data_IF_727232972671
#
_entry.id   IF_727232972671
#
_cell.length_a   1.000
_cell.length_b   1.000
_cell.length_c   1.000
_cell.angle_alpha   90.00
_cell.angle_beta   90.00
_cell.angle_gamma   90.00
#
_symmetry.space_group_name_H-M   'P 1'
#
loop_
_entity.id
_entity.type
_entity.pdbx_description
1 polymer ?
#
# COMPACT_ATOMS: atom_id res chain seq x y z
N UNK A 1 42.70 -33.81 -10.57
CA UNK A 1 42.11 -32.62 -11.08
C UNK A 1 40.36 -32.60 -11.04
N UNK A 2 39.81 -32.94 -9.91
CA UNK A 2 38.32 -32.64 -9.93
C UNK A 2 38.08 -31.79 -10.56
N UNK A 3 37.15 -31.97 -11.56
CA UNK A 3 36.89 -31.04 -12.46
C UNK A 3 35.22 -30.36 -11.14
N UNK A 4 35.33 -29.17 -10.39
CA UNK A 4 34.07 -28.37 -9.83
C UNK A 4 33.50 -28.57 -10.78
N UNK A 5 32.36 -29.78 -10.99
CA UNK A 5 31.05 -29.55 -11.64
C UNK A 5 30.09 -28.39 -10.62
N UNK A 6 29.86 -27.39 -11.15
CA UNK A 6 29.37 -26.16 -10.73
C UNK A 6 27.68 -27.25 -9.99
N UNK A 7 27.28 -26.49 -9.06
CA UNK A 7 26.22 -26.92 -8.96
C UNK A 7 24.77 -26.51 -8.65
N UNK A 8 23.51 -27.17 -8.82
CA UNK A 8 22.32 -26.27 -9.10
C UNK A 8 22.25 -24.97 -8.34
N UNK A 9 22.95 -24.78 -7.47
CA UNK A 9 22.73 -23.60 -6.03
C UNK A 9 24.14 -22.79 -6.92
N UNK A 10 25.17 -22.72 -6.78
CA UNK A 10 25.93 -21.97 -7.75
C UNK A 10 25.58 -21.41 -8.83
N UNK A 11 24.75 -22.16 -9.91
CA UNK A 11 24.36 -21.69 -10.73
C UNK A 11 23.42 -20.65 -10.65
N UNK A 12 22.64 -20.69 -9.45
CA UNK A 12 20.94 -20.27 -9.45
C UNK A 12 22.37 -18.41 -8.54
N UNK A 13 22.87 -18.80 -7.86
CA UNK A 13 23.61 -17.31 -7.44
C UNK A 13 24.15 -16.78 -7.93
N UNK A 14 24.84 -17.07 -9.25
CA UNK A 14 25.48 -16.18 -10.20
C UNK A 14 24.43 -16.00 -10.70
N UNK A 15 23.25 -16.76 -11.48
CA UNK A 15 22.20 -15.64 -11.55
C UNK A 15 21.79 -14.38 -11.01
N UNK A 16 21.42 -14.79 -9.67
CA UNK A 16 21.07 -13.68 -8.78
C UNK A 16 22.40 -12.74 -8.67
N UNK A 17 23.60 -12.95 -8.52
CA UNK A 17 24.83 -12.02 -8.72
C UNK A 17 24.46 -11.04 -10.12
N UNK A 18 24.45 -11.64 -11.51
CA UNK A 18 24.41 -11.32 -12.72
C UNK A 18 23.08 -10.19 -12.66
N UNK A 19 21.74 -10.59 -11.75
CA UNK A 19 20.88 -9.39 -11.84
C UNK A 19 20.94 -8.36 -11.24
N UNK A 20 21.46 -8.95 -9.68
CA UNK A 20 21.75 -7.36 -9.21
C UNK A 20 22.77 -6.81 -9.64
N UNK A 21 23.48 -6.76 -10.98
CA UNK A 21 24.59 -5.91 -11.22
C UNK A 21 24.14 -5.47 -12.48
N UNK A 22 23.27 -6.18 -13.17
CA UNK A 22 22.78 -5.91 -14.35
C UNK A 22 21.77 -4.83 -14.32
N UNK A 23 20.67 -5.41 -13.69
CA UNK A 23 19.65 -4.47 -13.40
C UNK A 23 19.59 -3.23 -12.93
N UNK A 24 19.19 -2.32 -13.70
CA UNK A 24 19.29 -0.75 -13.33
C UNK A 24 18.83 -0.70 -11.90
N UNK A 25 17.35 -1.18 -11.78
CA UNK A 25 16.78 -1.73 -11.29
C UNK A 25 17.70 -1.28 -9.32
N UNK A 26 18.22 -2.39 -9.48
CA UNK A 26 19.38 -2.44 -7.79
C UNK A 26 20.42 -1.30 -7.69
N UNK A 27 20.37 -0.58 -8.67
CA UNK A 27 21.40 0.76 -8.45
C UNK A 27 21.12 1.49 -7.07
N UNK A 28 22.92 1.42 -6.39
CA UNK A 28 22.46 1.97 -4.80
C UNK A 28 21.73 1.45 -3.75
N UNK A 29 21.36 0.13 -3.86
CA UNK A 29 20.94 -0.93 -3.33
C UNK A 29 21.73 -1.43 -2.96
N UNK A 30 22.09 -1.31 -1.05
CA UNK A 30 22.88 -2.28 -0.67
C UNK A 30 22.63 -3.39 0.26
N UNK A 31 23.14 -4.43 -0.59
CA UNK A 31 22.69 -5.74 0.33
C UNK A 31 23.90 -6.20 1.57
N UNK A 32 23.80 -6.51 2.90
CA UNK A 32 24.38 -6.85 3.44
C UNK A 32 24.87 -8.37 3.43
N UNK A 33 24.51 -9.19 2.84
CA UNK A 33 24.91 -10.74 2.68
C UNK A 33 25.04 -10.68 0.69
N UNK A 34 25.47 -11.80 0.72
CA UNK A 34 25.47 -12.21 -0.49
C UNK A 34 24.45 -13.63 -1.31
N UNK A 35 24.71 -13.24 -2.64
CA UNK A 35 23.89 -14.15 -3.49
C UNK A 35 23.39 -15.49 -2.80
N UNK A 36 24.85 -16.63 -2.66
CA UNK A 36 24.95 -17.63 -1.85
C UNK A 36 23.98 -17.77 -0.48
N UNK A 37 23.83 -16.55 -0.02
CA UNK A 37 23.07 -16.89 1.43
C UNK A 37 21.55 -17.01 1.21
N UNK A 38 21.05 -16.04 0.21
CA UNK A 38 19.78 -16.06 -0.73
C UNK A 38 19.46 -17.57 -0.81
N UNK A 39 20.38 -18.27 -1.74
CA UNK A 39 20.14 -19.50 -2.10
C UNK A 39 19.86 -20.79 -1.32
N UNK A 40 20.95 -20.27 -0.32
CA UNK A 40 20.76 -21.09 1.09
C UNK A 40 19.91 -21.42 1.36
N UNK A 41 18.97 -20.12 1.94
CA UNK A 41 17.82 -19.58 2.73
C UNK A 41 16.68 -20.14 2.08
N UNK A 42 16.69 -20.34 0.82
CA UNK A 42 15.74 -20.87 0.21
C UNK A 42 15.40 -21.63 0.06
N UNK A 43 13.93 -22.37 -0.01
CA UNK A 43 13.63 -23.67 -0.10
C UNK A 43 13.73 -24.44 -0.99
N UNK A 44 13.83 -25.58 -1.22
CA UNK A 44 14.20 -26.34 -2.53
C UNK A 44 12.63 -26.33 -3.92
N UNK A 45 11.46 -25.53 -3.16
CA UNK A 45 10.85 -25.36 -4.36
C UNK A 45 10.32 -23.58 -4.29
N UNK A 46 10.99 -23.21 -5.58
CA UNK A 46 10.65 -21.87 -5.74
C UNK A 46 9.25 -21.46 -5.93
N UNK A 47 8.47 -20.92 -4.50
CA UNK A 47 7.20 -20.73 -4.54
C UNK A 47 6.44 -19.68 -5.77
N UNK A 48 5.82 -18.88 -6.72
CA UNK A 48 5.41 -17.89 -7.26
C UNK A 48 4.82 -17.11 -6.69
N UNK A 49 5.10 -15.93 -6.21
CA UNK A 49 4.09 -14.80 -5.94
C UNK A 49 3.87 -14.03 -6.93
N UNK A 50 2.78 -14.56 -7.76
CA UNK A 50 2.67 -13.50 -9.14
C UNK A 50 2.19 -12.33 -8.80
N UNK A 51 1.30 -12.09 -8.18
CA UNK A 51 0.61 -10.41 -7.64
C UNK A 51 1.36 -9.89 -6.70
N UNK A 52 2.46 -10.12 -6.05
CA UNK A 52 3.76 -9.21 -5.71
C UNK A 52 4.28 -8.74 -6.58
N UNK A 53 5.38 -10.21 -7.30
CA UNK A 53 5.62 -9.70 -8.28
C UNK A 53 5.33 -8.52 -9.22
N UNK A 54 4.35 -8.92 -10.12
CA UNK A 54 3.88 -8.14 -11.08
C UNK A 54 3.66 -6.72 -10.46
N UNK A 55 3.14 -6.49 -8.94
CA UNK A 55 2.28 -5.55 -8.95
C UNK A 55 3.95 -4.41 -8.11
N UNK A 56 4.92 -5.48 -7.71
CA UNK A 56 6.61 -4.29 -7.91
C UNK A 56 6.82 -4.15 -8.82
N UNK A 57 6.59 -4.62 -10.10
CA UNK A 57 7.45 -4.32 -11.40
C UNK A 57 6.54 -3.14 -11.60
N UNK A 58 5.18 -3.47 -11.84
CA UNK A 58 4.12 -1.86 -12.25
C UNK A 58 4.31 -0.99 -11.31
N UNK A 59 4.87 -1.18 -10.03
CA UNK A 59 4.97 0.22 -9.11
C UNK A 59 5.80 0.71 -9.75
N UNK A 60 7.40 -0.04 -9.42
CA UNK A 60 8.79 0.38 -10.02
C UNK A 60 8.27 1.62 -10.78
N UNK A 61 7.66 0.67 -12.61
CA UNK A 61 7.52 1.38 -14.11
C UNK A 61 6.70 3.01 -13.64
N UNK A 62 5.77 2.50 -12.63
CA UNK A 62 4.63 4.06 -12.50
C UNK A 62 5.74 5.26 -11.87
N UNK A 63 6.64 4.56 -11.04
CA UNK A 63 7.26 5.45 -10.48
C UNK A 63 8.46 6.21 -11.19
N UNK A 64 9.13 5.50 -12.25
CA UNK A 64 9.97 5.98 -13.53
C UNK A 64 9.29 6.90 -14.52
N UNK A 65 8.01 6.33 -15.03
CA UNK A 65 7.40 6.74 -16.24
C UNK A 65 6.61 8.01 -15.37
N UNK A 66 6.02 8.50 -14.12
CA UNK A 66 5.22 9.40 -13.80
C UNK A 66 5.90 10.75 -13.05
N UNK A 67 5.39 11.55 -12.82
CA UNK A 67 6.10 12.69 -12.17
C UNK A 67 6.11 12.09 -10.77
N UNK A 68 4.65 11.31 -9.86
CA UNK A 68 5.14 10.94 -9.57
C UNK A 68 3.44 9.99 -9.34
N UNK A 69 3.48 8.85 -8.27
CA UNK A 69 2.44 7.67 -8.21
C UNK A 69 1.84 8.57 -6.52
N UNK A 70 0.28 9.00 -6.96
CA UNK A 70 -0.72 9.02 -5.76
C UNK A 70 -1.27 7.86 -5.26
N UNK A 71 -1.54 8.16 -4.22
CA UNK A 71 -2.52 6.59 -3.16
C UNK A 71 -3.03 6.97 -2.54
N UNK A 72 -4.37 6.36 -1.87
CA UNK A 72 -4.95 6.59 -1.23
C UNK A 72 -5.24 5.69 -0.28
N UNK A 73 -5.38 5.53 1.22
CA UNK A 73 -5.63 4.47 2.08
C UNK A 73 -7.09 3.74 1.94
N UNK A 74 -7.07 2.70 1.59
CA UNK A 74 -8.05 1.48 1.61
C UNK A 74 -8.00 1.09 2.80
N UNK A 75 -9.54 0.45 3.13
CA UNK A 75 -9.90 -0.10 4.45
C UNK A 75 -10.27 -1.70 3.93
N UNK A 76 -11.12 -1.03 2.83
CA UNK A 76 -11.90 -2.42 2.18
C UNK A 76 -11.66 -2.73 1.05
N UNK A 77 -11.87 -3.96 0.28
CA UNK A 77 -11.81 -4.29 -1.11
C UNK A 77 -12.64 -3.67 -1.76
N UNK A 78 -13.62 -3.43 -1.04
CA UNK A 78 -14.81 -2.21 -2.23
C UNK A 78 -14.32 -1.21 -2.27
N UNK A 79 -13.29 -0.59 -1.61
CA UNK A 79 -13.02 0.79 -1.10
C UNK A 79 -11.79 0.59 -2.20
N UNK A 80 -11.08 -0.40 -2.51
CA UNK A 80 -9.89 -0.17 -3.25
C UNK A 80 -10.55 -0.60 -4.76
N UNK A 81 -11.30 -1.34 -4.92
CA UNK A 81 -12.14 -1.35 -6.35
C UNK A 81 -12.78 -0.06 -6.77
N UNK A 82 -12.91 1.12 -6.19
CA UNK A 82 -13.58 2.11 -6.52
C UNK A 82 -12.21 3.37 -6.64
N UNK A 83 -11.72 2.85 -5.78
CA UNK A 83 -10.27 3.63 -6.14
C UNK A 83 -9.99 3.41 -7.68
N UNK A 84 -9.46 1.86 -8.06
CA UNK A 84 -9.09 1.54 -9.31
C UNK A 84 -9.86 1.80 -10.15
N UNK A 85 -11.37 1.82 -10.10
CA UNK A 85 -11.97 2.72 -10.68
C UNK A 85 -12.30 3.88 -11.49
N UNK A 86 -11.88 4.64 -10.41
CA UNK A 86 -11.65 6.08 -10.31
C UNK A 86 -10.27 6.81 -10.95
N UNK A 87 -9.61 5.87 -11.15
CA UNK A 87 -8.11 6.20 -11.91
C UNK A 87 -7.04 6.21 -11.36
N UNK A 88 -7.13 5.84 -9.81
CA UNK A 88 -5.94 6.01 -8.81
C UNK A 88 -5.11 4.82 -9.02
N UNK A 89 -3.73 5.16 -9.39
CA UNK A 89 -2.56 4.60 -10.45
C UNK A 89 -2.38 3.23 -8.55
N UNK A 90 -2.16 3.39 -7.60
CA UNK A 90 -1.92 2.50 -6.68
C UNK A 90 -2.75 2.72 -5.20
N UNK A 91 -2.78 2.13 -4.37
CA UNK A 91 -3.19 1.68 -3.45
C UNK A 91 -2.08 1.81 -2.00
N UNK A 92 -2.50 2.13 -0.95
CA UNK A 92 -2.26 2.28 0.10
C UNK A 92 -2.62 1.71 0.68
N UNK A 93 -1.94 0.90 2.17
CA UNK A 93 -2.68 0.09 3.07
C UNK A 93 -1.69 0.51 4.60
N UNK A 94 -3.05 1.09 4.98
CA UNK A 94 -2.33 2.16 6.37
C UNK A 94 -2.33 1.15 7.72
N UNK A 95 -1.97 0.98 8.15
CA UNK A 95 -2.02 -0.22 9.36
C UNK A 95 -2.55 0.50 10.92
N UNK A 96 -2.21 2.42 11.00
CA UNK A 96 -3.00 2.99 11.67
C UNK A 96 -4.84 2.83 11.15
N UNK A 97 -5.42 2.39 9.59
CA UNK A 97 -6.79 1.94 9.39
C UNK A 97 -7.21 0.85 10.27
N UNK A 98 -6.09 -0.79 9.61
CA UNK A 98 -6.17 -1.83 10.17
C UNK A 98 -6.30 -1.90 11.46
N UNK A 99 -5.94 -0.93 12.48
CA UNK A 99 -5.74 -1.01 13.91
C UNK A 99 -7.31 -0.25 14.10
N UNK A 100 -7.57 0.70 13.77
CA UNK A 100 -9.00 0.84 13.92
C UNK A 100 -10.34 0.70 13.32
N UNK A 101 -10.52 -0.65 12.45
CA UNK A 101 -11.32 -1.36 12.04
C UNK A 101 -11.13 -2.72 11.34
N UNK A 102 -9.58 -3.04 11.13
CA UNK A 102 -9.54 -4.31 10.14
C UNK A 102 -8.93 -5.35 10.32
N UNK A 103 -8.32 -4.97 12.24
CA UNK A 103 -7.13 -5.93 12.41
C UNK A 103 -7.76 -7.61 13.01
N UNK A 104 -7.15 -8.54 13.04
CA UNK A 104 -7.49 -9.95 13.27
C UNK A 104 -7.98 -10.26 14.77
N UNK A 105 -7.48 -8.93 15.73
CA UNK A 105 -8.00 -9.09 17.30
C UNK A 105 -9.17 -8.87 16.93
N UNK A 106 -10.08 -8.30 16.15
CA UNK A 106 -11.45 -8.11 15.95
C UNK A 106 -12.30 -7.25 16.94
N UNK A 107 -10.77 -6.42 17.65
CA UNK A 107 -11.50 -4.63 17.98
C UNK A 107 -10.55 -3.40 17.62
N UNK A 108 -11.05 -2.48 18.46
CA UNK A 108 -10.77 -0.84 17.77
C UNK A 108 -9.67 -0.50 18.32
N UNK A 109 -8.31 -0.08 17.76
CA UNK A 109 -7.66 -0.23 18.51
C UNK A 109 -6.80 1.49 18.14
N UNK A 110 -5.65 2.41 18.91
CA UNK A 110 -5.15 3.36 18.11
C UNK A 110 -4.09 2.18 17.95
N UNK A 111 -3.14 3.19 16.47
CA UNK A 111 -2.16 3.25 15.95
C UNK A 111 -1.11 2.65 16.80
N UNK A 112 -0.46 1.84 17.63
CA UNK A 112 0.13 1.55 18.61
C UNK A 112 0.52 0.18 18.53
N UNK A 113 0.45 -0.68 17.57
CA UNK A 113 0.95 -1.63 17.10
C UNK A 113 0.46 -3.14 17.71
N UNK A 114 -0.54 -2.52 18.81
CA UNK A 114 -1.57 -3.79 19.50
C UNK A 114 -2.30 -4.91 18.89
N UNK A 115 -2.19 -4.91 17.56
CA UNK A 115 -3.11 -5.63 16.87
C UNK A 115 -1.97 -7.13 16.56
N UNK A 116 -2.31 -8.05 16.19
CA UNK A 116 -2.10 -9.60 15.46
C UNK A 116 -0.83 -8.57 13.94
N UNK A 117 0.15 -9.44 13.87
CA UNK A 117 1.00 -9.10 12.45
C UNK A 117 0.71 -9.56 11.54
N UNK A 118 -0.56 -10.39 11.69
CA UNK A 118 -1.17 -10.91 10.48
C UNK A 118 -2.25 -9.74 10.01
N UNK A 119 -2.40 -9.02 10.53
CA UNK A 119 -3.42 -8.07 10.11
C UNK A 119 -3.37 -7.37 8.94
N UNK A 120 -2.09 -7.15 8.77
CA UNK A 120 -1.85 -6.37 7.65
C UNK A 120 -2.04 -6.62 6.45
N UNK A 121 -1.03 -8.34 6.23
CA UNK A 121 -0.92 -9.11 5.28
C UNK A 121 -2.45 -9.33 5.11
N UNK A 122 -3.38 -9.68 6.20
CA UNK A 122 -4.61 -10.32 5.93
C UNK A 122 -5.68 -9.47 4.83
N UNK A 123 -5.50 -7.95 5.02
CA UNK A 123 -6.44 -7.08 4.22
C UNK A 123 -5.57 -6.51 2.57
N UNK A 124 -4.18 -6.87 2.85
CA UNK A 124 -3.76 -6.90 1.78
C UNK A 124 -4.30 -8.19 0.47
N UNK A 125 -4.53 -9.29 1.46
CA UNK A 125 -5.22 -10.41 0.70
C UNK A 125 -6.36 -10.15 0.16
N UNK A 126 -7.32 -9.48 1.28
CA UNK A 126 -8.25 -9.58 0.87
C UNK A 126 -8.77 -8.29 -0.31
N UNK A 127 -7.82 -7.22 -0.25
CA UNK A 127 -8.36 -6.04 -1.38
C UNK A 127 -7.66 -6.56 -2.65
N UNK A 128 -6.67 -8.08 -2.72
CA UNK A 128 -6.22 -8.29 -3.86
C UNK A 128 -7.28 -9.46 -4.45
N UNK A 129 -7.68 -9.76 -3.24
CA UNK A 129 -9.35 -10.91 -3.93
C UNK A 129 -10.51 -10.09 -4.27
N UNK A 130 -10.28 -8.70 -3.85
CA UNK A 130 -11.51 -8.19 -4.40
C UNK A 130 -11.55 -7.31 -5.84
N UNK A 131 -9.67 -7.21 -6.16
CA UNK A 131 -9.17 -6.55 -7.27
C UNK A 131 -9.44 -7.84 -8.52
N UNK A 132 -8.75 -9.18 -7.95
CA UNK A 132 -8.79 -10.43 -8.62
C UNK A 132 -10.57 -10.53 -9.51
N UNK A 133 -11.43 -10.52 -8.00
CA UNK A 133 -13.05 -11.18 -8.43
C UNK A 133 -13.39 -9.55 -9.77
N UNK A 134 -13.17 -8.71 -9.63
CA UNK A 134 -13.44 -7.15 -10.57
C UNK A 134 -12.83 -7.99 -12.23
N UNK A 135 -11.46 -7.87 -12.15
CA UNK A 135 -11.27 -8.56 -13.04
C UNK A 135 -11.61 -9.84 -14.07
N UNK A 136 -11.94 -10.97 -12.77
CA UNK A 136 -12.63 -11.87 -13.47
C UNK A 136 -14.51 -11.60 -14.17
N UNK A 137 -14.73 -10.98 -13.59
CA UNK A 137 -16.31 -9.88 -13.87
C UNK A 137 -15.58 -9.03 -15.20
N UNK A 138 -14.99 -8.56 -14.98
CA UNK A 138 -15.06 -8.02 -16.84
C UNK A 138 -14.53 -8.88 -17.99
N UNK A 139 -13.47 -9.61 -17.38
CA UNK A 139 -13.27 -10.30 -18.41
C UNK A 139 -13.92 -11.56 -18.91
N UNK A 140 -14.64 -11.89 -17.88
CA UNK A 140 -16.14 -12.94 -18.41
C UNK A 140 -16.97 -12.11 -19.36
N UNK A 141 -17.18 -11.05 -19.23
CA UNK A 141 -17.94 -9.81 -20.18
C UNK A 141 -17.54 -9.36 -21.22
N UNK A 142 -16.54 -9.51 -21.44
CA UNK A 142 -15.54 -9.38 -22.41
C UNK A 142 -15.19 -7.81 -22.63
N UNK A 143 -14.80 -7.35 -21.06
CA UNK A 143 -14.46 -6.07 -20.72
C UNK A 143 -12.76 -6.08 -20.41
N UNK A 144 -12.04 -5.03 -20.82
CA UNK A 144 -10.90 -4.91 -21.09
C UNK A 144 -10.27 -3.32 -20.32
N UNK A 145 -10.58 -2.22 -20.10
CA UNK A 145 -10.22 -1.03 -19.80
C UNK A 145 -9.46 -0.81 -18.91
N UNK A 146 -10.00 -1.43 -17.47
CA UNK A 146 -9.82 -1.38 -16.48
C UNK A 146 -8.63 -2.18 -16.28
N UNK A 147 -6.95 -1.71 -15.72
CA UNK A 147 -6.30 -2.71 -15.38
C UNK A 147 -6.50 -3.11 -13.75
N UNK A 148 -7.36 -3.42 -13.08
CA UNK A 148 -7.52 -3.91 -12.01
C UNK A 148 -6.56 -4.33 -11.03
N UNK A 149 -5.28 -4.54 -11.27
CA UNK A 149 -3.71 -4.90 -10.63
C UNK A 149 -3.22 -3.83 -10.24
N UNK A 150 -3.74 -2.70 -9.14
CA UNK A 150 -3.29 -1.99 -9.35
C UNK A 150 -2.00 -2.47 -7.72
N UNK A 151 -1.08 -1.64 -7.86
CA UNK A 151 -0.16 -2.11 -7.47
C UNK A 151 -0.10 -1.17 -5.85
N UNK A 152 0.12 -2.50 -4.24
CA UNK A 152 -0.53 -2.16 -3.05
C UNK A 152 0.48 -1.69 -2.18
N UNK A 153 1.29 -0.69 -1.74
CA UNK A 153 2.21 -0.17 -0.79
C UNK A 153 1.48 -0.73 0.58
N UNK A 154 2.23 -1.08 1.25
CA UNK A 154 1.82 -2.03 2.79
C UNK A 154 2.64 -1.06 4.23
N UNK A 155 2.20 -0.95 5.03
CA UNK A 155 2.00 -0.66 5.98
C UNK A 155 3.07 -1.91 7.12
N UNK A 156 4.51 -2.26 7.55
CA UNK A 156 4.25 -2.93 8.72
C UNK A 156 5.41 -2.80 9.60
N UNK A 157 4.29 -0.64 10.24
CA UNK A 157 4.73 -0.49 11.74
C UNK A 157 6.52 -0.30 11.94
N UNK A 158 6.51 -0.45 12.64
CA UNK A 158 8.35 -0.93 13.54
C UNK A 158 9.02 -2.30 12.86
N UNK A 159 7.57 -3.17 12.54
CA UNK A 159 8.31 -4.55 12.40
C UNK A 159 8.12 -5.43 13.35
N UNK A 160 7.20 -5.18 14.23
CA UNK A 160 5.87 -6.10 15.43
C UNK A 160 7.98 -6.93 16.41
N UNK A 161 8.62 -6.25 16.49
CA UNK A 161 9.68 -6.64 17.21
C UNK A 161 11.41 -6.06 16.01
N UNK A 162 11.79 -7.21 16.43
CA UNK A 162 13.58 -7.33 15.51
C UNK A 162 13.50 -7.78 14.61
N UNK A 163 14.92 -8.30 14.00
CA UNK A 163 15.15 -8.41 12.62
C UNK A 163 14.18 -9.86 11.96
N UNK A 164 14.16 -10.72 12.72
CA UNK A 164 13.74 -11.99 12.82
C UNK A 164 11.74 -11.57 12.34
N UNK A 165 11.27 -10.83 13.41
CA UNK A 165 9.90 -10.15 12.66
C UNK A 165 9.70 -9.53 11.71
N UNK A 166 10.52 -8.89 11.61
CA UNK A 166 10.58 -7.86 10.16
C UNK A 166 10.65 -8.71 9.25
N UNK A 167 11.72 -9.87 8.86
CA UNK A 167 11.80 -11.45 8.32
C UNK A 167 10.48 -11.63 7.60
N UNK A 168 10.42 -12.23 8.81
CA UNK A 168 8.69 -12.98 8.81
C UNK A 168 7.81 -11.97 8.38
N UNK A 169 7.32 -11.16 8.42
CA UNK A 169 6.10 -9.84 8.36
C UNK A 169 6.31 -9.49 7.14
N UNK A 170 7.70 -9.34 6.15
CA UNK A 170 8.11 -9.20 5.07
C UNK A 170 7.27 -10.08 3.89
N UNK A 171 8.00 -11.82 4.05
CA UNK A 171 7.49 -12.78 3.45
C UNK A 171 5.89 -12.61 3.64
N UNK A 172 5.19 -12.90 4.76
CA UNK A 172 3.52 -12.67 4.95
C UNK A 172 3.27 -11.86 4.00
N UNK A 173 3.85 -10.24 3.70
CA UNK A 173 2.93 -9.05 3.20
C UNK A 173 3.57 -9.59 1.82
N UNK A 174 4.38 -9.88 1.09
CA UNK A 174 4.66 -10.63 -0.66
C UNK A 174 3.61 -11.90 -0.71
N UNK A 175 3.53 -12.44 0.22
CA UNK A 175 2.56 -13.54 0.11
C UNK A 175 1.17 -13.39 0.02
N UNK A 176 0.79 -12.33 0.51
CA UNK A 176 -0.45 -11.75 0.38
C UNK A 176 -0.83 -10.83 -0.93
N UNK A 177 0.48 -10.32 -1.46
CA UNK A 177 0.59 -10.02 -2.69
C UNK A 177 1.18 -7.96 -2.94
N UNK A 178 1.47 -7.94 -1.68
CA UNK A 178 2.16 -6.66 -1.03
C UNK A 178 2.88 -6.19 -2.78
N UNK A 179 2.85 -5.08 -3.05
CA UNK A 179 4.21 -4.21 -4.10
C UNK A 179 5.23 -3.77 -3.78
N UNK A 180 4.89 -2.95 -2.48
CA UNK A 180 5.63 -2.37 -1.80
C UNK A 180 5.45 -2.41 -0.20
N UNK A 181 6.27 -2.17 0.47
CA UNK A 181 6.37 -2.23 2.24
C UNK A 181 7.22 -1.29 2.87
N UNK A 182 6.75 -0.49 3.73
CA UNK A 182 7.46 0.29 4.09
C UNK A 182 7.55 0.11 6.04
N UNK A 183 9.03 0.31 6.56
CA UNK A 183 9.36 -0.15 7.77
C UNK A 183 9.60 0.71 8.39
N UNK A 184 9.22 1.74 10.12
CA UNK A 184 9.89 2.71 11.01
C UNK A 184 10.57 2.65 11.43
N UNK A 185 11.43 3.18 12.33
CA UNK A 185 12.17 3.14 12.86
C UNK A 185 12.40 3.31 14.54
N UNK A 186 10.99 3.37 15.04
CA UNK A 186 10.27 3.11 15.88
C UNK A 186 10.44 2.36 16.72
N UNK A 187 10.67 1.98 17.81
CA UNK A 187 10.88 0.74 18.99
C UNK A 187 9.38 -0.19 19.24
N UNK A 188 9.50 -1.42 18.42
CA UNK A 188 7.63 -1.35 18.07
C UNK A 188 6.87 -1.55 19.68
N UNK A 189 8.00 -2.59 20.72
CA UNK A 189 6.96 -2.23 22.05
C UNK A 189 6.38 -0.92 22.30
N UNK A 190 6.43 0.49 22.41
CA UNK A 190 5.67 1.08 22.41
C UNK A 190 5.71 2.64 21.56
N UNK A 191 5.40 1.82 19.97
CA UNK A 191 5.12 2.35 18.67
C UNK A 191 3.71 3.35 18.96
N UNK A 192 4.20 4.33 18.45
CA UNK A 192 2.94 5.72 18.28
C UNK A 192 3.15 5.88 17.18
N UNK A 193 1.77 6.27 16.67
CA UNK A 193 0.83 7.22 15.48
C UNK A 193 2.26 8.38 15.00
N UNK A 194 2.63 8.39 13.96
CA UNK A 194 3.57 9.04 13.46
C UNK A 194 3.49 10.98 14.31
N UNK A 195 2.06 11.33 14.40
CA UNK A 195 1.63 12.39 14.76
C UNK A 195 1.60 12.33 16.17
N UNK A 196 1.81 11.58 17.00
CA UNK A 196 1.58 11.35 18.47
C UNK A 196 3.25 11.92 18.95
N UNK A 197 3.08 12.15 20.38
CA UNK A 197 4.12 12.18 21.25
C UNK A 197 4.72 10.94 21.94
N UNK A 198 5.68 10.91 22.57
CA UNK A 198 6.34 9.54 23.42
C UNK A 198 6.72 8.89 22.31
N UNK A 199 7.65 9.23 21.16
CA UNK A 199 7.91 7.85 20.10
C UNK A 199 9.50 8.10 21.20
N UNK A 200 9.60 6.60 20.76
CA UNK A 200 11.01 6.31 20.66
C UNK A 200 11.50 5.89 20.05
N UNK A 201 12.86 6.05 19.28
CA UNK A 201 13.50 5.52 18.39
C UNK A 201 14.42 4.18 18.59
N UNK A 202 14.28 3.49 17.85
CA UNK A 202 15.86 2.51 17.90
C UNK A 202 17.02 3.09 17.46
N UNK A 203 18.10 2.44 17.45
CA UNK A 203 19.30 3.23 16.66
C UNK A 203 19.22 3.31 15.58
N UNK A 204 19.86 4.20 14.78
CA UNK A 204 20.14 3.78 13.42
C UNK A 204 20.07 2.84 12.83
N UNK A 205 21.37 1.95 13.11
CA UNK A 205 21.95 0.25 12.48
C UNK A 205 20.88 -0.56 13.18
N UNK A 206 20.17 -0.50 13.67
CA UNK A 206 19.47 -1.08 14.58
C UNK A 206 17.76 -1.27 13.54
N UNK A 207 17.64 -0.05 12.75
CA UNK A 207 16.98 -0.23 11.82
C UNK A 207 16.94 -0.68 10.54
N UNK A 208 18.28 0.02 9.86
CA UNK A 208 18.93 -0.72 8.73
C UNK A 208 18.88 -2.62 8.74
N UNK A 209 19.38 -2.81 9.70
CA UNK A 209 19.27 -4.41 9.86
C UNK A 209 17.65 -4.65 9.46
N UNK A 210 16.91 -4.18 10.47
CA UNK A 210 15.35 -4.30 10.24
C UNK A 210 15.19 -4.41 8.45
N UNK A 211 15.61 -2.94 7.65
CA UNK A 211 15.52 -2.77 6.43
C UNK A 211 16.18 -4.08 5.53
N UNK A 212 17.68 -4.43 5.51
CA UNK A 212 18.29 -5.34 5.34
C UNK A 212 17.57 -6.70 5.43
N UNK A 213 16.88 -7.10 6.78
CA UNK A 213 15.94 -8.12 6.89
C UNK A 213 14.65 -8.75 5.95
N UNK A 214 14.12 -7.52 5.65
CA UNK A 214 12.86 -7.15 4.69
C UNK A 214 13.34 -7.46 3.63
N UNK A 215 14.94 -6.94 3.27
CA UNK A 215 14.99 -6.73 1.50
C UNK A 215 15.54 -8.38 1.63
N UNK A 216 16.21 -9.29 2.39
CA UNK A 216 16.51 -10.28 2.44
C UNK A 216 15.29 -11.51 2.44
N UNK A 217 14.13 -11.05 3.24
CA UNK A 217 12.62 -11.58 2.56
C UNK A 217 12.48 -11.78 1.08
N UNK A 218 12.87 -10.90 0.76
CA UNK A 218 12.35 -10.36 -0.67
C UNK A 218 12.96 -11.23 -1.65
N UNK A 219 14.23 -10.89 -1.46
CA UNK A 219 15.28 -12.02 -2.45
C UNK A 219 15.22 -13.16 -2.33
N UNK A 220 15.08 -13.50 -1.38
CA UNK A 220 14.39 -15.45 -0.62
C UNK A 220 13.08 -15.60 -1.69
N UNK A 221 12.11 -14.60 -1.20
CA UNK A 221 11.17 -15.60 -1.99
C UNK A 221 11.19 -15.07 -3.63
N UNK A 222 12.06 -14.09 -4.00
CA UNK A 222 12.52 -13.74 -5.31
C UNK A 222 10.97 -13.16 -5.88
N UNK A 223 10.95 -11.74 -5.03
CA UNK A 223 10.07 -10.82 -5.54
C UNK A 223 10.59 -9.32 -5.21
N UNK A 224 10.76 -8.52 -6.78
CA UNK A 224 11.41 -7.21 -6.89
C UNK A 224 10.43 -6.21 -5.68
N UNK A 225 10.51 -6.77 -4.60
CA UNK A 225 9.62 -5.88 -3.60
C UNK A 225 9.84 -3.94 -3.30
N UNK A 226 9.20 -3.18 -3.57
CA UNK A 226 9.60 -1.90 -3.52
C UNK A 226 9.77 -2.03 -1.80
N UNK A 227 11.07 -1.58 -1.24
CA UNK A 227 10.79 -1.47 0.11
C UNK A 227 10.88 0.45 0.47
N UNK A 228 10.22 0.73 1.38
CA UNK A 228 10.46 2.06 2.15
C UNK A 228 10.87 2.48 3.38
N UNK A 229 12.13 3.27 3.66
CA UNK A 229 12.34 3.71 5.26
C UNK A 229 11.41 4.91 5.23
N UNK A 230 11.16 4.18 6.19
CA UNK A 230 10.18 5.52 7.45
C UNK A 230 11.47 5.93 8.14
N UNK A 231 11.94 7.10 8.26
CA UNK A 231 12.14 8.02 9.78
C UNK A 231 11.15 8.54 10.79
N UNK A 232 10.90 9.01 11.52
CA UNK A 232 10.38 9.58 12.91
C UNK A 232 10.65 10.38 13.33
N UNK A 233 11.87 10.58 13.17
CA UNK A 233 13.58 11.50 13.94
C UNK A 233 13.06 12.90 13.93
N UNK A 234 12.35 13.51 13.12
CA UNK A 234 11.83 14.63 13.16
C UNK A 234 11.13 15.37 14.78
N UNK A 235 10.24 14.43 14.87
CA UNK A 235 9.42 14.66 15.95
C UNK A 235 9.30 13.62 17.35
N UNK A 236 10.60 12.50 17.11
CA UNK A 236 10.72 11.36 18.25
C UNK A 236 12.21 12.11 18.83
N UNK A 237 12.16 12.23 20.14
CA UNK A 237 12.98 12.67 21.04
C UNK A 237 13.72 12.01 22.37
N UNK A 238 13.30 10.47 22.34
CA UNK A 238 14.11 9.36 22.63
C UNK A 238 14.43 8.60 21.69
N UNK A 239 15.46 7.51 22.08
CA UNK A 239 16.54 6.82 21.54
C UNK A 239 16.47 5.38 22.48
N UNK A 240 16.48 4.19 21.95
CA UNK A 240 16.91 2.68 23.34
C UNK A 240 18.27 3.02 23.48
N UNK A 241 19.51 3.45 23.30
CA UNK A 241 20.24 3.42 23.39
C UNK A 241 21.55 4.47 22.21
N UNK A 242 22.86 4.52 23.20
CA UNK A 242 23.85 5.55 22.82
C UNK A 242 25.10 5.47 21.93
N UNK A 243 24.46 4.13 21.55
CA UNK A 243 25.77 3.23 21.17
C UNK A 243 26.20 3.23 19.58
N UNK A 244 25.13 3.96 18.75
CA UNK A 244 24.75 4.58 17.27
C UNK A 244 25.82 5.42 17.01
N UNK A 245 26.95 5.12 16.27
CA UNK A 245 28.22 6.56 15.61
C UNK A 245 27.40 7.93 15.05
N UNK A 246 25.86 7.30 14.39
CA UNK A 246 24.65 8.15 13.64
C UNK A 246 24.17 9.19 14.56
N UNK A 247 23.89 8.37 15.94
CA UNK A 247 22.59 8.94 16.62
C UNK A 247 22.96 10.13 17.70
N UNK A 248 25.05 9.65 18.10
CA UNK A 248 25.90 10.57 18.90
C UNK A 248 25.41 11.75 19.12
N UNK A 249 25.56 12.34 18.02
CA UNK A 249 25.99 13.91 18.01
C UNK A 249 24.10 14.71 18.05
N UNK A 250 23.42 13.86 18.36
CA UNK A 250 21.89 14.29 18.62
C UNK A 250 21.58 13.84 20.45
N UNK A 251 21.82 13.02 20.70
CA UNK A 251 22.24 12.92 22.31
C UNK A 251 22.05 13.83 23.39
N UNK A 252 21.77 14.47 24.28
CA UNK A 252 21.23 15.23 25.05
C UNK A 252 22.25 14.83 26.55
N UNK A 253 22.38 13.76 26.66
CA UNK A 253 23.01 13.03 27.64
C UNK A 253 21.95 12.76 29.07
N UNK A 254 20.75 13.16 28.87
CA UNK A 254 19.97 13.11 29.65
C UNK A 254 19.43 11.45 29.42
N UNK A 255 18.55 10.77 30.15
CA UNK A 255 17.68 9.86 30.31
C UNK A 255 16.36 9.83 31.27
N UNK A 256 15.46 9.36 30.50
CA UNK A 256 13.62 9.37 30.54
C UNK A 256 13.63 8.10 32.24
N UNK A 257 13.00 7.75 33.04
CA UNK A 257 12.79 6.78 34.06
C UNK A 257 12.90 5.24 33.78
N UNK A 258 12.69 5.53 32.72
CA UNK A 258 12.85 4.58 32.06
C UNK A 258 14.27 3.44 31.63
N UNK A 259 14.88 4.47 31.68
CA UNK A 259 16.10 4.62 30.93
C UNK A 259 16.25 4.90 29.31
N UNK A 260 15.68 5.14 28.36
CA UNK A 260 16.09 5.88 27.38
C UNK A 260 16.68 7.41 27.43
N UNK A 261 17.23 7.31 26.19
CA UNK A 261 18.24 8.51 25.97
C UNK A 261 17.81 9.82 25.49
N UNK A 262 17.36 10.84 25.89
CA UNK A 262 16.53 11.97 25.16
C UNK A 262 17.94 12.16 23.86
N UNK A 263 17.15 12.94 22.72
CA UNK A 263 17.73 13.52 21.66
C UNK A 263 17.44 14.60 21.42
N UNK A 264 18.13 15.20 20.39
CA UNK A 264 17.27 16.38 19.96
C UNK A 264 16.48 16.29 18.69
N UNK A 265 15.20 16.23 18.79
CA UNK A 265 14.77 15.73 17.48
C UNK A 265 14.15 17.25 16.85
N UNK A 266 14.14 17.18 15.17
CA UNK A 266 13.81 17.71 14.54
C UNK A 266 14.97 17.56 12.83
N UNK A 267 15.21 18.65 12.00
CA UNK A 267 15.23 17.92 10.87
C UNK A 267 17.32 17.52 10.37
N UNK A 268 17.93 17.95 11.26
CA UNK A 268 19.15 17.32 11.04
C UNK A 268 18.87 15.81 11.81
N UNK A 269 18.38 15.70 12.66
CA UNK A 269 18.26 13.85 13.20
C UNK A 269 17.24 13.16 12.16
N UNK A 270 16.48 13.35 11.39
CA UNK A 270 15.84 13.01 10.32
C UNK A 270 16.75 12.83 9.66
N UNK A 271 17.36 14.18 8.49
CA UNK A 271 18.01 14.10 7.72
C UNK A 271 19.26 12.63 7.66
N UNK A 272 19.83 12.64 8.80
CA UNK A 272 21.07 11.84 9.06
C UNK A 272 20.65 10.36 9.05
N UNK A 273 19.49 10.27 9.88
CA UNK A 273 18.71 8.98 9.63
C UNK A 273 18.43 8.49 7.64
N UNK A 274 17.99 9.39 7.03
CA UNK A 274 17.41 9.63 5.97
C UNK A 274 18.90 9.04 5.14
N UNK A 275 19.78 9.62 5.04
CA UNK A 275 20.69 9.67 4.63
C UNK A 275 21.47 7.58 4.71
N UNK A 276 21.29 7.26 6.19
CA UNK A 276 21.92 6.43 6.13
C UNK A 276 20.75 4.81 5.79
N UNK A 277 19.27 5.39 5.78
CA UNK A 277 18.16 4.61 5.36
C UNK A 277 18.54 4.71 3.38
N UNK A 278 19.17 5.59 3.24
CA UNK A 278 18.69 5.65 1.43
C UNK A 278 19.63 4.30 0.55
N UNK A 279 20.72 3.70 1.53
CA UNK A 279 21.45 2.72 0.86
C UNK A 279 20.69 1.38 1.00
N UNK A 280 19.92 1.23 1.64
CA UNK A 280 19.01 -0.29 2.19
C UNK A 280 18.05 -0.34 1.30
N UNK A 281 17.32 0.96 1.23
CA UNK A 281 15.57 1.28 0.78
C UNK A 281 15.71 1.94 -0.46
N UNK A 282 14.57 1.36 -1.32
CA UNK A 282 13.71 1.60 -2.46
C UNK A 282 14.10 3.85 -2.15
N UNK A 283 12.69 3.92 -1.81
CA UNK A 283 12.35 5.39 -1.19
C UNK A 283 12.62 5.54 0.47
N UNK A 284 13.19 6.61 0.43
CA UNK A 284 13.02 7.20 1.96
C UNK A 284 11.58 8.03 2.47
N UNK A 285 11.04 7.90 3.42
CA UNK A 285 10.30 8.73 3.56
C UNK A 285 10.42 9.32 5.15
N UNK A 286 10.60 10.71 5.07
CA UNK A 286 10.32 11.67 6.24
C UNK A 286 9.21 11.80 7.05
N UNK A 287 8.68 11.19 7.84
CA UNK A 287 7.09 11.57 9.16
C UNK A 287 7.48 13.05 9.26
N UNK A 288 6.40 14.13 8.89
CA UNK A 288 6.39 14.85 9.27
C UNK A 288 5.13 15.81 10.13
N UNK A 289 5.21 16.78 10.89
CA UNK A 289 3.82 17.55 11.73
C UNK A 289 3.25 18.38 10.89
N UNK A 290 3.51 18.93 9.84
CA UNK A 290 2.19 19.80 8.97
C UNK A 290 2.89 19.87 7.34
N UNK A 291 2.39 20.24 6.55
CA UNK A 291 2.58 20.14 5.15
C UNK A 291 3.53 21.42 5.45
N UNK A 292 4.81 20.63 4.60
CA UNK A 292 6.22 22.00 4.37
C UNK A 292 7.05 21.97 3.36
N UNK A 293 6.73 22.51 2.12
CA UNK A 293 6.78 22.28 1.18
C UNK A 293 9.04 22.58 1.52
N UNK A 294 9.19 23.73 2.31
CA UNK A 294 10.81 23.97 2.25
C UNK A 294 11.39 22.91 2.80
N UNK A 295 10.67 22.38 4.00
CA UNK A 295 11.47 21.46 4.60
C UNK A 295 11.46 19.87 3.59
N UNK A 296 10.22 19.82 2.76
CA UNK A 296 10.65 18.70 2.00
C UNK A 296 11.53 19.06 0.75
N UNK A 297 11.81 20.32 0.44
CA UNK A 297 13.06 20.21 -0.69
C UNK A 297 14.09 20.49 0.18
N UNK A 298 14.81 20.92 1.37
CA UNK A 298 15.57 20.87 2.06
C UNK A 298 16.22 18.68 2.30
N UNK A 299 15.00 18.33 2.70
CA UNK A 299 15.47 16.70 3.30
C UNK A 299 15.50 16.26 1.57
N UNK A 300 14.77 16.35 0.58
CA UNK A 300 15.40 16.14 -0.58
C UNK A 300 16.25 15.76 -1.00
N UNK A 301 17.18 17.30 -1.18
CA UNK A 301 18.29 17.75 -1.27
C UNK A 301 18.99 17.22 -0.64
N UNK A 302 19.38 17.08 0.80
CA UNK A 302 20.08 16.72 2.08
C UNK A 302 20.64 15.32 1.35
N UNK A 303 19.25 14.38 1.29
CA UNK A 303 19.23 13.02 0.88
C UNK A 303 19.88 12.52 -0.55
N UNK A 304 19.66 13.56 -1.33
CA UNK A 304 20.20 13.11 -2.87
C UNK A 304 21.38 13.98 -3.02
N UNK A 305 21.90 14.59 -2.09
CA UNK A 305 23.22 15.48 -2.24
C UNK A 305 24.30 13.85 -1.97
N UNK A 306 23.90 13.22 -1.13
CA UNK A 306 24.93 11.57 -0.81
C UNK A 306 24.52 10.59 -1.49
N UNK A 307 23.30 10.63 -1.71
CA UNK A 307 22.55 9.61 -2.98
C UNK A 307 22.07 10.12 -4.09
N UNK A 308 22.40 10.67 -5.01
CA UNK A 308 22.17 11.09 -6.30
C UNK A 308 20.60 10.20 -7.03
N UNK A 309 19.60 10.90 -6.91
CA UNK A 309 18.50 9.94 -7.67
C UNK A 309 17.68 9.31 -6.93
N UNK A 310 18.13 9.15 -5.40
CA UNK A 310 16.80 8.63 -4.21
C UNK A 310 15.88 9.04 -4.68
N UNK A 311 14.65 8.40 -4.56
CA UNK A 311 13.06 8.36 -4.86
C UNK A 311 12.94 8.37 -3.12
N UNK A 312 11.75 9.34 -2.85
CA UNK A 312 11.36 9.86 -1.80
C UNK A 312 10.13 9.29 -1.70
N UNK A 313 9.42 9.36 -0.26
CA UNK A 313 8.14 9.22 -0.38
C UNK A 313 7.51 10.18 0.65
N UNK A 314 6.28 10.80 0.33
CA UNK A 314 5.34 11.75 1.32
C UNK A 314 4.14 11.27 2.13
N UNK A 315 3.52 11.43 3.22
CA UNK A 315 2.61 11.51 3.81
C UNK A 315 1.67 12.51 3.61
N UNK A 316 0.85 12.62 2.52
CA UNK A 316 -0.08 14.15 2.64
C UNK A 316 -0.98 13.48 3.86
N UNK A 317 -0.89 13.50 4.97
CA UNK A 317 -1.70 13.77 6.51
C UNK A 317 -2.49 13.82 6.11
N UNK A 318 -3.71 13.23 6.80
CA UNK A 318 -4.98 13.74 7.17
C UNK A 318 -4.70 14.58 8.50
N UNK A 319 -4.02 14.17 9.29
CA UNK A 319 -4.07 14.76 10.48
C UNK A 319 -3.23 16.50 10.26
N UNK A 320 -2.95 16.59 9.63
CA UNK A 320 -2.57 18.10 8.51
C UNK A 320 -3.83 18.69 8.84
N UNK A 321 -4.07 20.05 9.03
CA UNK A 321 -4.97 20.55 8.65
C UNK A 321 -4.44 21.74 7.58
N UNK A 322 -4.77 21.10 6.09
CA UNK A 322 -3.80 21.78 5.12
C UNK A 322 -4.36 23.04 5.31
N UNK A 323 -5.83 23.58 4.84
CA UNK A 323 -6.54 25.04 4.57
C UNK A 323 -6.08 25.74 6.28
N UNK A 324 -5.84 25.30 6.89
CA UNK A 324 -4.51 26.27 9.05
C UNK A 324 -3.63 26.23 8.08
N UNK A 325 -2.68 25.61 7.25
CA UNK A 325 -1.50 26.19 7.38
C UNK A 325 -1.41 26.72 5.76
N UNK A 326 -1.79 26.22 4.60
CA UNK A 326 -1.73 26.95 3.24
C UNK A 326 -2.67 27.13 2.85
N UNK A 327 -2.74 28.13 1.67
CA UNK A 327 -3.68 28.93 0.75
C UNK A 327 -3.90 27.34 0.27
N UNK A 328 -5.11 27.99 -1.05
CA UNK A 328 -5.46 27.06 -1.87
C UNK A 328 -4.68 26.43 -3.65
N UNK A 329 -3.77 27.88 -3.56
CA UNK A 329 -3.06 28.02 -4.99
C UNK A 329 -1.73 26.91 -4.06
N UNK A 330 -1.48 27.24 -3.38
CA UNK A 330 -0.24 25.93 -2.81
C UNK A 330 -0.54 24.50 -2.35
N UNK A 331 -2.35 24.08 -2.06
CA UNK A 331 -2.66 23.22 -1.78
C UNK A 331 -2.47 22.63 -3.05
N UNK A 332 -3.28 23.35 -4.56
CA UNK A 332 -3.69 22.72 -5.59
C UNK A 332 -2.26 22.17 -6.53
N UNK A 333 -0.90 22.76 -6.23
CA UNK A 333 0.44 22.63 -6.69
C UNK A 333 1.29 21.33 -5.93
N UNK A 334 0.81 21.43 -4.29
CA UNK A 334 1.76 20.73 -3.52
C UNK A 334 2.15 19.29 -3.93
N UNK A 335 1.26 18.34 -4.36
CA UNK A 335 1.95 17.14 -4.90
C UNK A 335 2.51 17.34 -5.94
N UNK A 336 2.62 18.11 -6.92
CA UNK A 336 3.38 18.76 -8.42
C UNK A 336 4.69 18.76 -7.87
N UNK A 337 4.58 20.04 -6.85
CA UNK A 337 6.23 20.44 -6.01
C UNK A 337 6.99 19.20 -5.83
N UNK A 338 6.06 18.24 -4.90
CA UNK A 338 6.95 17.14 -4.01
C UNK A 338 7.74 16.25 -5.49
N UNK A 339 6.76 16.01 -6.17
CA UNK A 339 6.78 15.01 -7.38
C UNK A 339 8.47 15.64 -8.00
N UNK A 340 8.62 16.94 -8.51
CA UNK A 340 9.66 17.61 -8.94
C UNK A 340 10.63 17.67 -7.97
N UNK A 341 10.56 17.12 -6.76
CA UNK A 341 11.67 16.93 -5.53
C UNK A 341 11.89 15.75 -5.63
N UNK A 342 11.55 14.60 -6.24
CA UNK A 342 11.78 13.30 -6.31
C UNK A 342 10.99 12.17 -5.23
N UNK A 343 9.83 13.03 -4.80
CA UNK A 343 8.76 12.30 -4.10
C UNK A 343 7.73 11.40 -4.99
N UNK A 344 8.32 10.36 -5.39
CA UNK A 344 8.03 9.96 -6.57
C UNK A 344 6.55 8.66 -5.77
N UNK A 345 6.45 8.50 -4.61
CA UNK A 345 5.46 7.54 -3.68
C UNK A 345 4.28 8.85 -2.78
N UNK A 346 3.33 9.10 -3.60
CA UNK A 346 2.59 10.09 -2.25
C UNK A 346 1.25 9.75 -1.84
N UNK A 347 0.97 9.66 -0.74
CA UNK A 347 -0.28 9.14 -0.18
C UNK A 347 -1.59 9.55 0.97
N UNK A 348 -2.25 9.57 0.66
CA UNK A 348 -3.53 9.99 2.14
C UNK A 348 -3.27 8.81 3.46
N UNK A 349 -2.92 8.78 4.09
CA UNK A 349 -3.07 7.43 4.57
C UNK A 349 -4.16 7.13 5.37
N UNK A 350 -5.47 8.17 5.59
CA UNK A 350 -6.55 7.53 5.90
C UNK A 350 -7.61 8.10 5.47
N UNK A 351 -7.41 8.20 4.17
CA UNK A 351 -8.47 8.68 3.12
C UNK A 351 -9.28 7.69 3.10
N UNK A 352 -9.78 5.84 3.21
CA UNK A 352 -10.55 5.19 3.38
C UNK A 352 -11.28 5.47 5.06
N UNK A 353 -10.74 5.59 5.91
CA UNK A 353 -11.86 5.45 7.14
C UNK A 353 -12.46 7.37 7.00
N UNK A 354 -11.58 8.13 6.57
CA UNK A 354 -12.56 9.53 6.45
C UNK A 354 -13.56 9.51 5.37
N UNK A 355 -13.30 8.76 4.65
CA UNK A 355 -14.78 8.67 3.24
C UNK A 355 -15.77 7.84 3.71
N UNK A 356 -15.35 6.74 4.10
CA UNK A 356 -15.93 5.83 5.06
C UNK A 356 -17.15 6.69 6.46
N UNK A 357 -16.52 6.77 7.30
CA UNK A 357 -17.23 7.56 8.32
C UNK A 357 -17.72 9.10 8.50
N UNK A 358 -17.55 9.44 7.57
CA UNK A 358 -17.95 11.10 7.30
C UNK A 358 -19.42 10.41 6.42
N UNK A 359 -18.94 9.79 5.15
CA UNK A 359 -19.95 9.07 4.25
C UNK A 359 -21.42 8.37 5.20
N UNK A 360 -20.89 7.38 5.88
CA UNK A 360 -22.12 6.93 6.92
C UNK A 360 -22.59 7.96 8.15
N UNK A 361 -21.86 8.82 8.21
CA UNK A 361 -22.33 9.93 8.97
C UNK A 361 -23.76 11.02 8.56
N UNK A 362 -23.12 11.40 7.55
CA UNK A 362 -24.09 12.45 7.26
C UNK A 362 -25.19 11.45 6.49
N UNK A 363 -25.28 10.44 5.77
CA UNK A 363 -26.56 9.28 5.29
C UNK A 363 -27.18 9.06 6.38
N UNK A 364 -26.83 8.78 7.90
CA UNK A 364 -27.54 8.03 9.22
C UNK A 364 -27.99 9.49 10.04
N UNK A 365 -27.49 10.61 10.01
CA UNK A 365 -28.12 12.13 10.11
C UNK A 365 -29.06 12.03 9.68
N UNK A 366 -28.59 12.17 8.30
CA UNK A 366 -30.30 12.79 7.48
C UNK A 366 -30.93 11.78 7.54
N UNK A 367 -31.32 10.37 7.18
CA UNK A 367 -32.19 9.35 7.81
C UNK A 367 -33.27 9.28 8.92
N UNK A 368 -32.27 9.79 10.22
CA UNK A 368 -32.33 9.66 11.49
C UNK A 368 -33.80 11.19 11.37
N UNK A 369 -33.98 12.06 10.55
CA UNK A 369 -34.32 13.18 10.39
C UNK A 369 -35.45 13.33 9.32
N UNK A 370 -34.85 12.43 8.37
CA UNK A 370 -36.22 12.55 7.25
C UNK A 370 -36.13 11.51 6.37
N UNK A 371 -36.01 10.04 7.31
CA UNK A 371 -36.19 8.97 7.03
C UNK A 371 -35.59 8.64 5.31
N UNK A 372 -36.29 7.91 4.58
CA UNK A 372 -36.27 7.42 3.41
C UNK A 372 -35.68 8.82 2.41
N UNK A 373 -35.74 9.38 2.56
CA UNK A 373 -35.31 10.79 1.88
C UNK A 373 -33.89 11.33 1.63
N UNK A 374 -33.45 11.01 2.80
CA UNK A 374 -31.83 10.99 2.59
C UNK A 374 -31.44 9.76 2.14
N UNK A 375 -31.85 8.45 2.17
CA UNK A 375 -31.25 7.48 1.12
C UNK A 375 -31.27 7.78 -0.04
N UNK A 376 -32.83 8.38 -0.32
CA UNK A 376 -32.96 8.79 -2.18
C UNK A 376 -31.94 9.86 -2.52
N UNK A 377 -31.42 10.38 -1.47
CA UNK A 377 -30.44 11.28 -2.46
C UNK A 377 -29.13 10.86 -2.19
N UNK A 378 -29.01 10.13 -1.88
CA UNK A 378 -27.42 9.43 -1.92
C UNK A 378 -27.62 8.70 -3.12
N UNK A 379 -28.89 7.83 -3.26
CA UNK A 379 -28.94 6.94 -4.62
C UNK A 379 -29.20 8.00 -5.47
N UNK A 380 -29.79 8.94 -5.39
CA UNK A 380 -29.57 9.86 -6.69
C UNK A 380 -28.13 10.07 -7.23
N UNK A 381 -27.03 10.43 -6.38
CA UNK A 381 -26.12 11.02 -6.35
C UNK A 381 -24.82 9.66 -6.55
N UNK A 382 -25.56 8.60 -6.78
CA UNK A 382 -24.85 7.23 -6.83
C UNK A 382 -25.63 7.69 -8.77
N UNK A 383 -26.62 7.80 -8.91
CA UNK A 383 -27.09 7.40 -10.28
C UNK A 383 -26.43 8.59 -11.39
N UNK A 384 -26.33 9.85 -10.63
CA UNK A 384 -25.48 10.71 -11.62
C UNK A 384 -23.85 10.90 -11.57
N UNK A 385 -23.14 9.86 -10.66
CA UNK A 385 -22.01 9.11 -10.22
C UNK A 385 -22.04 8.11 -12.05
N UNK A 386 -22.69 7.97 -12.26
CA UNK A 386 -22.57 6.72 -13.54
C UNK A 386 -22.21 7.12 -14.27
N UNK A 387 -22.35 8.68 -14.94
CA UNK A 387 -21.14 9.03 -16.08
C UNK A 387 -19.82 9.38 -15.66
N UNK A 388 -19.37 9.42 -14.70
CA UNK A 388 -17.75 8.95 -14.20
C UNK A 388 -17.88 8.04 -14.09
N UNK A 389 -18.36 6.74 -14.65
CA UNK A 389 -17.81 5.21 -13.95
C UNK A 389 -18.42 4.93 -12.90
N UNK A 390 -19.00 5.33 -11.92
CA UNK A 390 -19.42 4.59 -11.17
C UNK A 390 -20.58 3.38 -10.80
N UNK A 391 -20.41 2.51 -10.53
CA UNK A 391 -21.38 1.37 -11.58
C UNK A 391 -22.23 0.58 -9.88
N UNK A 392 -21.39 0.64 -8.53
CA UNK A 392 -21.41 -0.19 -7.80
C UNK A 392 -23.19 0.64 -6.69
N UNK A 393 -24.25 0.94 -7.57
CA UNK A 393 -25.74 1.01 -7.59
C UNK A 393 -25.96 -0.37 -7.99
N UNK A 394 -25.25 -0.82 -8.98
CA UNK A 394 -25.62 -2.02 -9.48
C UNK A 394 -24.95 -3.36 -8.56
N UNK A 395 -25.01 -3.26 -7.21
CA UNK A 395 -24.82 -4.07 -6.31
C UNK A 395 -24.45 -5.41 -6.29
N UNK A 396 -25.71 -6.22 -6.88
CA UNK A 396 -25.21 -7.62 -7.21
C UNK A 396 -24.45 -8.54 -8.37
N UNK A 397 -24.07 -7.38 -9.48
CA UNK A 397 -23.51 -7.29 -10.33
C UNK A 397 -21.76 -7.29 -9.85
N UNK A 398 -22.15 -5.64 -9.43
CA UNK A 398 -20.53 -5.40 -8.29
C UNK A 398 -19.78 -6.68 -8.05
N UNK A 399 -20.52 -6.82 -7.04
CA UNK A 399 -19.90 -8.79 -6.16
C UNK A 399 -19.96 -9.84 -7.27
N UNK A 400 -20.24 -9.72 -8.73
CA UNK A 400 -19.76 -10.76 -9.70
C UNK A 400 -21.31 -12.03 -9.67
N UNK A 401 -22.50 -11.27 -9.05
CA UNK A 401 -23.49 -12.70 -9.11
C UNK A 401 -23.59 -13.31 -10.77
N UNK A 402 -24.08 -12.18 -11.88
CA UNK A 402 -23.54 -12.76 -12.81
C UNK A 402 -22.10 -13.72 -13.57
N UNK A 403 -21.26 -13.55 -12.70
CA UNK A 403 -19.96 -14.63 -12.98
C UNK A 403 -20.13 -15.90 -12.63
N UNK A 404 -20.52 -15.57 -11.16
CA UNK A 404 -21.37 -17.19 -10.62
C UNK A 404 -22.38 -17.39 -11.61
N UNK A 405 -23.55 -16.92 -11.84
CA UNK A 405 -24.34 -17.50 -13.22
C UNK A 405 -23.88 -18.05 -14.18
N UNK A 406 -22.59 -17.65 -14.96
CA UNK A 406 -21.86 -18.42 -15.66
C UNK A 406 -21.49 -19.52 -15.57
N UNK A 407 -20.37 -19.23 -14.06
CA UNK A 407 -19.72 -20.69 -13.26
C UNK A 407 -20.64 -21.64 -13.32
N UNK A 408 -21.91 -21.58 -12.71
CA UNK A 408 -23.01 -22.24 -13.00
C UNK A 408 -23.66 -22.98 -14.09
N UNK A 409 -23.51 -22.32 -15.19
CA UNK A 409 -23.83 -23.27 -16.57
C UNK A 409 -22.88 -23.64 -17.16
N UNK A 410 -21.84 -23.32 -17.06
CA UNK A 410 -20.90 -23.90 -17.65
C UNK A 410 -20.51 -25.27 -17.00
N UNK A 411 -20.89 -25.65 -15.17
CA UNK A 411 -20.90 -26.66 -15.07
C UNK A 411 -22.14 -27.51 -15.05
N UNK A 412 -22.97 -27.10 -15.71
CA UNK A 412 -24.48 -27.40 -16.09
C UNK A 412 -24.65 -27.86 -17.53
N UNK A 413 -23.55 -27.86 -18.44
CA UNK A 413 -23.42 -27.64 -19.60
C UNK A 413 -24.25 -26.60 -20.37
N UNK A 414 -25.09 -25.55 -19.78
CA UNK A 414 -26.18 -25.10 -20.40
C UNK A 414 -27.71 -25.06 -20.10
N UNK A 415 -27.74 -26.21 -18.96
CA UNK A 415 -28.94 -26.62 -18.36
C UNK A 415 -29.50 -26.06 -17.28
N UNK A 416 -28.67 -25.11 -16.67
CA UNK A 416 -28.96 -24.34 -15.17
C UNK A 416 -30.32 -23.44 -15.24
N UNK A 417 -31.29 -23.85 -14.94
CA UNK A 417 -32.34 -22.84 -14.09
C UNK A 417 -32.65 -21.69 -13.06
N UNK A 418 -31.22 -21.64 -12.54
CA UNK A 418 -30.69 -21.18 -11.02
C UNK A 418 -29.98 -19.95 -11.40
N UNK A 419 -30.02 -19.30 -12.24
CA UNK A 419 -29.01 -18.02 -12.98
C UNK A 419 -29.78 -17.35 -11.75
N UNK A 420 -29.09 -16.26 -10.84
CA UNK A 420 -30.14 -15.09 -10.23
C UNK A 420 -29.78 -14.08 -10.62
N UNK A 421 -28.59 -13.59 -11.62
CA UNK A 421 -28.83 -11.96 -11.65
C UNK A 421 -29.76 -11.71 -13.11
N UNK A 422 -30.26 -12.88 -13.89
CA UNK A 422 -31.14 -12.61 -14.66
C UNK A 422 -32.60 -12.90 -14.13
N UNK A 423 -33.56 -11.80 -14.47
CA UNK A 423 -35.01 -11.82 -14.32
C UNK A 423 -35.02 -11.27 -12.86
N UNK A 424 -34.07 -10.67 -12.38
CA UNK A 424 -33.53 -9.28 -11.06
C UNK A 424 -33.70 -8.57 -11.14
N UNK A 425 -35.00 -8.06 -9.78
CA UNK A 425 -34.90 -6.56 -9.66
C UNK A 425 -34.00 -5.74 -9.88
N UNK A 426 -32.68 -5.91 -9.66
CA UNK A 426 -31.42 -5.10 -10.39
C UNK A 426 -31.43 -5.27 -12.20
N UNK A 427 -31.52 -6.27 -12.79
CA UNK A 427 -31.68 -6.24 -13.93
C UNK A 427 -33.28 -5.67 -14.73
N UNK A 428 -34.30 -5.89 -13.65
CA UNK A 428 -35.27 -4.88 -14.32
C UNK A 428 -35.20 -3.17 -14.32
N UNK A 429 -34.66 -3.02 -13.22
CA UNK A 429 -34.58 -1.33 -12.49
C UNK A 429 -34.01 -0.86 -13.21
N UNK A 430 -32.21 -1.29 -13.06
CA UNK A 430 -30.89 -0.38 -13.00
C UNK A 430 -29.89 -0.44 -14.51
N UNK A 431 -30.74 -1.71 -14.75
CA UNK A 431 -30.40 -2.13 -16.43
C UNK A 431 -30.71 -1.29 -17.74
N UNK A 432 -30.08 -0.72 -18.34
CA UNK A 432 -30.84 0.22 -19.40
C UNK A 432 -32.08 -1.01 -20.41
N UNK A 433 -33.13 -0.76 -20.19
CA UNK A 433 -33.63 -1.67 -21.11
C UNK A 433 -32.93 -2.38 -22.55
N UNK A 434 -32.51 -3.70 -22.40
CA UNK A 434 -32.59 -3.91 -24.01
C UNK A 434 -33.48 -3.45 -24.81
N UNK A 435 -33.40 -2.77 -25.97
CA UNK A 435 -34.47 -2.45 -26.44
C UNK A 435 -35.46 -3.72 -26.97
N UNK A 436 -36.39 -4.00 -26.72
CA UNK A 436 -37.09 -4.87 -26.48
C UNK A 436 -36.86 -5.28 -28.06
N UNK A 437 -36.36 -6.56 -28.34
CA UNK A 437 -36.28 -7.43 -29.45
C UNK A 437 -37.87 -7.58 -30.05
N UNK A 438 -38.68 -6.59 -30.25
CA UNK A 438 -39.97 -6.45 -30.67
C UNK A 438 -39.48 -6.67 -31.78
N UNK A 439 -39.93 -7.59 -33.40
CA UNK A 439 -39.57 -7.57 -34.27
C UNK A 439 -38.62 -8.76 -35.07
N UNK A 440 -38.44 -9.06 -34.28
CA UNK A 440 -37.37 -11.16 -34.75
C UNK A 440 -38.81 -11.98 -34.79
N UNK A 441 -39.63 -12.05 -33.95
CA UNK A 441 -40.71 -13.21 -34.23
C UNK A 441 -41.53 -12.65 -34.93
N UNK A 442 -42.20 -11.36 -35.31
CA UNK A 442 -43.13 -11.05 -36.35
C UNK A 442 -42.30 -11.30 -37.81
N UNK A 443 -41.62 -10.78 -37.90
CA UNK A 443 -40.62 -11.51 -39.68
C UNK A 443 -40.60 -12.66 -40.04
N UNK A 444 -41.06 -13.04 -39.02
CA UNK A 444 -40.52 -14.92 -39.27
C UNK A 444 -41.92 -15.65 -39.66
N UNK A 445 -42.86 -15.12 -39.67
CA UNK A 445 -44.42 -15.51 -39.43
C UNK A 445 -45.24 -14.40 -40.94
N UNK A 446 -44.50 -13.98 -41.72
CA UNK A 446 -45.01 -13.11 -42.74
C UNK A 446 -44.21 -14.02 -44.23
N UNK A 447 -44.00 -14.80 -44.36
CA UNK A 447 -42.98 -15.20 -45.19
C UNK A 447 -43.44 -17.16 -45.04
#
# INVERSE_FOLDING_TARGET
>A
METDEMTTRDLEAQRLKKEWSDNPRWKGVKRGYAAEDVVRLRGSLQVEHTLARKGSEKLWRLMQERPFVNSLGALTGNQAMQQVRAGVPAIYLSGWQVAADANDSLAMYPDQSLYATTSVPTVVKRINHALQRCDQIDHAEGKSEIDWFAPIVADAEAGFGGVLNAFELMKAMIEAGAAGVHFEDQLASVKKCGHMGGKVLVPTQEAVQKLVAARLAADVLGVPTVLLARTDAEAADLVTSDVDENDKPFLTGERTPEGFYKSRKGFDQALSRGIAYAEYADLVWCETGTPDLDFARRFAEGVQKVHPGKMLAYNCSPSFNWKKNLDDATIAKFQRELGAMGYKFQFITLAGFHALNYGMFDLAYGYARNNMTAFVELQQKEFAAAERGFTAVKHQREVGTGYFDDVTQVIQAGKSSTTALHGSTEDEQFFPEATPLKDARQAAAAD
#
